data_IF_529861186902
#
_entry.id   IF_529861186902
#
_cell.length_a   1.000
_cell.length_b   1.000
_cell.length_c   1.000
_cell.angle_alpha   90.00
_cell.angle_beta   90.00
_cell.angle_gamma   90.00
#
_symmetry.space_group_name_H-M   'P 1'
#
loop_
_entity.id
_entity.type
_entity.pdbx_description
1 polymer ?
#
# COMPACT_ATOMS: atom_id res chain seq x y z
N UNK A 1 32.38 3.07 23.25
CA UNK A 1 31.39 3.36 23.90
C UNK A 1 31.55 3.40 22.07
N UNK A 2 30.33 1.98 21.79
CA UNK A 2 29.93 1.91 20.50
C UNK A 2 28.29 2.60 20.45
N UNK A 3 27.85 3.66 19.19
CA UNK A 3 26.98 3.76 19.50
C UNK A 3 26.34 3.20 18.71
N UNK A 4 25.62 2.71 18.71
CA UNK A 4 23.93 2.24 17.99
C UNK A 4 22.86 2.75 17.52
N UNK A 5 23.13 3.37 16.45
CA UNK A 5 22.14 4.20 15.61
C UNK A 5 21.24 3.10 15.10
N UNK A 6 20.13 2.85 15.99
CA UNK A 6 19.10 1.87 14.85
C UNK A 6 18.48 3.22 14.14
N UNK A 7 18.26 2.90 12.86
CA UNK A 7 17.06 3.34 11.91
C UNK A 7 16.20 2.77 12.20
N UNK A 8 14.71 3.63 12.70
CA UNK A 8 13.57 3.15 12.55
C UNK A 8 13.37 3.18 10.90
N UNK A 9 13.20 2.15 10.47
CA UNK A 9 12.50 1.65 9.11
C UNK A 9 11.01 1.27 9.73
N UNK A 10 10.31 2.92 9.28
CA UNK A 10 8.98 2.64 9.08
C UNK A 10 8.27 1.58 8.15
N UNK A 11 7.89 0.52 8.20
CA UNK A 11 6.90 -0.23 8.14
C UNK A 11 6.07 -0.50 7.89
N UNK A 12 5.25 -0.24 6.68
CA UNK A 12 3.62 -0.15 6.10
C UNK A 12 3.11 -1.59 6.06
N UNK A 13 1.69 -1.13 7.00
CA UNK A 13 0.79 -2.06 7.03
C UNK A 13 -0.28 -2.52 5.86
N UNK A 14 -0.19 -3.17 4.54
CA UNK A 14 -1.24 -2.70 4.22
C UNK A 14 -2.78 -2.19 4.50
N UNK A 15 -3.28 -3.15 5.38
CA UNK A 15 -4.31 -3.23 5.98
C UNK A 15 -4.82 -1.78 6.94
N UNK A 16 -3.57 -1.49 7.22
CA UNK A 16 -3.82 0.06 8.13
C UNK A 16 -4.19 1.09 7.09
N UNK A 17 -3.47 0.94 5.90
CA UNK A 17 -3.50 1.51 4.76
C UNK A 17 -4.70 1.98 4.12
N UNK A 18 -5.17 1.16 3.93
CA UNK A 18 -6.79 0.56 3.32
C UNK A 18 -7.74 0.79 4.70
N UNK A 19 -7.61 1.05 5.66
CA UNK A 19 -8.35 1.27 6.86
C UNK A 19 -8.21 3.15 7.13
N UNK A 20 -7.21 3.75 6.16
CA UNK A 20 -7.62 5.05 6.39
C UNK A 20 -8.07 5.70 5.31
N UNK A 21 -7.30 4.14 4.42
CA UNK A 21 -8.35 4.94 3.17
C UNK A 21 -10.39 4.87 3.09
N UNK A 22 -10.54 3.94 4.09
CA UNK A 22 -12.28 3.81 4.11
C UNK A 22 -12.51 5.02 5.09
N UNK A 23 -11.66 5.09 6.56
CA UNK A 23 -11.30 6.01 6.66
C UNK A 23 -11.48 7.62 6.08
N UNK A 24 -11.01 7.89 5.58
CA UNK A 24 -11.05 9.04 4.49
C UNK A 24 -12.76 9.34 3.67
N UNK A 25 -13.00 8.29 2.87
CA UNK A 25 -14.24 7.77 2.11
C UNK A 25 -15.44 8.50 3.12
N UNK A 26 -15.60 7.86 4.53
CA UNK A 26 -15.94 8.03 5.55
C UNK A 26 -16.19 9.49 6.46
N UNK A 27 -15.13 10.20 5.64
CA UNK A 27 -15.12 11.60 6.21
C UNK A 27 -14.91 11.41 7.75
N UNK A 28 -13.93 10.53 8.41
CA UNK A 28 -14.20 9.87 9.66
C UNK A 28 -12.33 10.43 9.90
N UNK A 29 -12.32 11.21 10.99
CA UNK A 29 -10.66 11.05 11.95
C UNK A 29 -11.10 10.65 13.02
N UNK A 30 -9.31 9.97 13.21
CA UNK A 30 -9.65 9.20 14.70
C UNK A 30 -9.00 10.26 15.51
N UNK A 31 -9.72 10.53 16.72
CA UNK A 31 -9.16 11.80 18.29
C UNK A 31 -7.87 11.36 18.79
N UNK A 32 -7.38 11.84 19.54
CA UNK A 32 -5.68 11.95 20.07
C UNK A 32 -6.03 10.24 20.75
N UNK A 33 -7.22 9.88 21.14
CA UNK A 33 -6.88 8.72 21.76
C UNK A 33 -7.15 7.28 20.63
N UNK A 34 -8.22 7.42 19.31
CA UNK A 34 -7.58 6.56 18.58
C UNK A 34 -9.17 6.11 18.40
N UNK A 35 -10.16 6.82 18.61
CA UNK A 35 -11.53 6.80 19.02
C UNK A 35 -12.38 7.43 17.29
N UNK A 36 -13.19 6.92 16.65
CA UNK A 36 -13.45 8.06 15.29
C UNK A 36 -14.67 8.53 15.55
N UNK A 37 -14.38 9.96 15.17
CA UNK A 37 -15.17 10.69 15.48
C UNK A 37 -15.70 11.45 13.52
N UNK A 38 -16.84 11.52 13.24
CA UNK A 38 -17.54 11.55 12.16
C UNK A 38 -17.50 12.92 11.99
N UNK A 39 -16.15 13.67 10.86
CA UNK A 39 -16.16 14.85 11.01
C UNK A 39 -16.72 15.99 9.69
N UNK A 40 -17.80 15.05 8.62
CA UNK A 40 -18.31 15.73 7.56
C UNK A 40 -19.35 14.53 6.77
N UNK A 41 -19.78 15.05 5.76
CA UNK A 41 -20.83 13.97 4.89
C UNK A 41 -19.95 12.71 4.56
N UNK A 42 -19.87 11.47 4.54
CA UNK A 42 -19.60 10.58 3.55
C UNK A 42 -19.28 10.83 2.00
N UNK A 43 -18.12 10.87 1.60
CA UNK A 43 -18.12 11.09 0.39
C UNK A 43 -18.49 9.97 -0.87
N UNK A 44 -19.47 8.91 -0.31
CA UNK A 44 -19.98 7.70 -0.52
C UNK A 44 -20.59 6.84 0.00
N UNK A 45 -21.51 6.28 0.12
CA UNK A 45 -22.15 5.19 0.77
C UNK A 45 -21.67 4.48 0.77
N UNK A 46 -21.44 3.28 2.18
CA UNK A 46 -21.19 1.95 2.24
C UNK A 46 -20.93 1.03 1.20
N UNK A 47 -21.80 0.97 -0.06
CA UNK A 47 -21.92 -0.02 -1.24
C UNK A 47 -20.72 0.64 -1.70
N UNK A 48 -20.58 2.11 -2.06
CA UNK A 48 -19.30 2.50 -3.03
C UNK A 48 -17.91 2.17 -1.88
N UNK A 49 -17.56 2.49 -0.87
CA UNK A 49 -16.65 2.07 -0.14
C UNK A 49 -16.25 0.90 -0.10
N UNK A 50 -17.05 0.28 -0.54
CA UNK A 50 -16.45 -1.50 -0.57
C UNK A 50 -16.34 -1.38 -1.53
N UNK A 51 -16.91 -1.35 -2.92
CA UNK A 51 -16.27 -1.70 -4.14
C UNK A 51 -15.18 -0.87 -4.55
N UNK A 52 -15.04 0.43 -3.83
CA UNK A 52 -13.69 0.93 -4.20
C UNK A 52 -12.64 0.17 -3.30
N UNK A 53 -12.73 -0.04 -2.11
CA UNK A 53 -11.61 -0.37 -1.27
C UNK A 53 -11.28 -2.02 -1.65
N UNK A 54 -12.38 -2.43 -2.04
CA UNK A 54 -11.97 -3.59 -2.53
C UNK A 54 -11.15 -3.73 -3.90
N UNK A 55 -11.98 -2.89 -5.15
CA UNK A 55 -10.53 -2.69 -5.94
C UNK A 55 -8.94 -2.45 -5.57
N UNK A 56 -8.81 -1.54 -4.73
CA UNK A 56 -7.24 -1.22 -4.37
C UNK A 56 -7.05 -1.85 -3.41
N UNK A 57 -7.42 -2.82 -2.68
CA UNK A 57 -6.97 -4.18 -1.80
C UNK A 57 -6.62 -5.13 -3.50
N UNK A 58 -7.47 -5.17 -4.22
CA UNK A 58 -6.77 -6.50 -5.35
C UNK A 58 -5.47 -6.30 -5.37
N UNK A 59 -5.05 -5.01 -5.58
CA UNK A 59 -3.55 -4.49 -5.89
C UNK A 59 -2.50 -4.62 -4.95
N UNK A 60 -3.56 -3.13 -3.62
CA UNK A 60 -2.14 -3.69 -2.36
C UNK A 60 -2.45 -4.82 -1.52
N UNK A 61 -2.97 -6.14 -1.63
CA UNK A 61 -2.31 -7.22 -1.22
C UNK A 61 -1.52 -8.13 -2.08
N UNK A 62 -1.10 -7.96 -3.33
CA UNK A 62 0.06 -8.51 -4.01
C UNK A 62 1.55 -8.12 -4.19
N UNK A 63 1.63 -7.61 -2.82
CA UNK A 63 3.30 -7.56 -2.41
C UNK A 63 3.96 -7.63 -2.90
N UNK A 64 4.54 -9.25 -2.63
CA UNK A 64 5.24 -10.66 -3.32
C UNK A 64 4.94 -10.24 -4.49
N UNK A 65 4.14 -10.42 -5.08
CA UNK A 65 4.43 -10.08 -6.97
C UNK A 65 4.72 -9.04 -7.54
N UNK A 66 4.18 -7.92 -7.04
CA UNK A 66 4.16 -6.29 -7.30
C UNK A 66 6.43 -6.30 -7.09
N UNK A 67 6.89 -6.74 -6.10
CA UNK A 67 8.79 -6.29 -5.88
C UNK A 67 9.39 -7.45 -6.36
N UNK A 68 8.91 -8.39 -7.88
CA UNK A 68 8.91 -8.55 -8.60
C UNK A 68 8.63 -8.72 -10.19
N UNK A 69 7.71 -7.81 -10.37
CA UNK A 69 7.69 -6.85 -11.66
C UNK A 69 8.56 -6.13 -12.13
N UNK A 70 8.44 -5.83 -13.34
CA UNK A 70 9.42 -4.91 -14.65
C UNK A 70 8.24 -3.81 -14.34
N UNK A 71 8.79 -2.46 -14.76
CA UNK A 71 8.37 -1.28 -14.50
C UNK A 71 7.37 -1.23 -15.37
N UNK A 72 7.60 -1.69 -16.63
CA UNK A 72 6.05 -1.72 -17.74
C UNK A 72 4.94 -2.19 -17.36
N UNK A 73 5.06 -3.48 -16.54
CA UNK A 73 4.20 -4.14 -15.93
C UNK A 73 3.14 -3.68 -14.86
N UNK A 74 4.39 -2.73 -13.92
CA UNK A 74 3.59 -2.01 -12.86
C UNK A 74 2.55 -0.45 -13.42
N UNK A 75 3.43 -0.33 -14.51
CA UNK A 75 2.43 1.04 -15.00
C UNK A 75 1.44 0.51 -15.77
N UNK A 76 0.96 -0.81 -16.25
CA UNK A 76 0.10 -1.52 -16.96
C UNK A 76 -1.30 -1.27 -15.98
N UNK A 77 -0.37 -2.19 -14.32
CA UNK A 77 -1.35 -2.16 -13.84
C UNK A 77 -1.60 -0.96 -13.13
N UNK A 78 -1.21 0.16 -12.70
CA UNK A 78 -1.96 1.45 -12.69
C UNK A 78 -2.93 1.65 -13.31
N UNK A 79 -2.37 1.85 -14.61
CA UNK A 79 -3.36 2.58 -15.44
C UNK A 79 -4.81 1.41 -15.53
N UNK A 80 -4.50 0.17 -15.61
CA UNK A 80 -5.98 -0.66 -15.45
C UNK A 80 -6.43 -0.50 -14.56
N UNK A 81 -5.87 -0.22 -13.11
CA UNK A 81 -6.42 0.36 -11.28
C UNK A 81 -7.36 1.72 -12.09
N UNK A 82 -6.65 2.57 -12.33
CA UNK A 82 -7.13 3.95 -12.85
C UNK A 82 -8.35 3.57 -13.70
N UNK A 83 -8.59 2.87 -14.68
CA UNK A 83 -9.26 2.96 -15.71
C UNK A 83 -10.40 2.37 -14.95
N UNK A 84 -10.07 1.42 -13.51
CA UNK A 84 -11.38 0.61 -13.62
C UNK A 84 -12.20 1.54 -12.71
N UNK A 85 -11.78 1.98 -11.80
CA UNK A 85 -12.02 2.78 -10.84
C UNK A 85 -12.31 4.15 -10.94
N UNK A 86 -12.09 4.42 -12.38
CA UNK A 86 -13.03 6.04 -12.89
C UNK A 86 -14.13 5.41 -13.49
N UNK A 87 -14.25 4.19 -14.40
CA UNK A 87 -15.36 3.44 -14.76
C UNK A 87 -16.40 3.34 -13.74
N UNK A 88 -16.15 2.53 -13.31
CA UNK A 88 -16.98 2.28 -11.71
C UNK A 88 -17.36 3.69 -11.03
N UNK A 89 -16.66 4.38 -10.86
CA UNK A 89 -16.99 5.80 -10.32
C UNK A 89 -18.26 6.41 -11.47
N UNK A 90 -17.73 6.52 -12.44
CA UNK A 90 -18.96 7.18 -13.38
C UNK A 90 -19.92 6.70 -13.63
N UNK A 91 -19.90 5.04 -13.92
CA UNK A 91 -20.81 4.17 -14.04
C UNK A 91 -22.12 4.24 -13.11
N UNK A 92 -21.41 4.03 -11.46
CA UNK A 92 -22.26 3.85 -10.51
C UNK A 92 -22.62 5.61 -9.57
N UNK A 93 -21.96 6.53 -9.77
CA UNK A 93 -22.31 7.96 -9.05
C UNK A 93 -23.60 8.00 -8.22
N UNK A 94 -24.43 7.67 -8.97
CA UNK A 94 -25.91 7.98 -7.90
C UNK A 94 -26.01 6.82 -7.28
N UNK A 95 -25.99 5.46 -7.93
CA UNK A 95 -25.97 4.17 -6.37
C UNK A 95 -24.59 4.72 -5.66
N UNK A 96 -23.66 4.85 -5.36
CA UNK A 96 -22.97 5.26 -4.68
C UNK A 96 -22.78 6.66 -3.86
N UNK A 97 -24.27 7.02 -3.92
CA UNK A 97 -24.38 8.89 -3.75
C UNK A 97 -23.61 9.82 -3.47
N UNK A 98 -22.86 10.10 -4.35
CA UNK A 98 -21.71 10.77 -4.91
C UNK A 98 -21.93 12.22 -5.28
N UNK A 99 -21.67 13.29 -4.60
CA UNK A 99 -22.65 14.42 -4.48
C UNK A 99 -22.57 14.97 -5.34
N UNK A 100 -21.15 15.33 -6.20
CA UNK A 100 -20.96 15.97 -7.19
C UNK A 100 -19.27 15.50 -8.06
N UNK A 101 -19.02 16.20 -9.02
CA UNK A 101 -17.56 15.28 -9.75
C UNK A 101 -16.95 16.13 -8.68
N UNK A 102 -16.20 16.88 -7.91
CA UNK A 102 -15.39 17.18 -6.98
C UNK A 102 -15.28 16.34 -6.12
N UNK A 103 -16.14 15.50 -5.19
CA UNK A 103 -16.28 14.63 -4.44
C UNK A 103 -15.41 13.01 -5.18
N UNK A 104 -16.20 13.52 -6.45
CA UNK A 104 -15.71 12.00 -7.78
C UNK A 104 -14.10 12.04 -7.98
N UNK A 105 -13.73 13.22 -7.82
CA UNK A 105 -12.41 13.08 -8.43
C UNK A 105 -11.27 13.04 -7.08
N UNK A 106 -11.78 13.60 -6.05
CA UNK A 106 -11.07 13.56 -4.65
C UNK A 106 -11.02 11.66 -4.07
N UNK A 107 -12.43 11.06 -4.46
CA UNK A 107 -12.67 9.78 -4.59
C UNK A 107 -11.52 9.19 -5.28
N UNK A 108 -11.16 9.17 -6.12
CA UNK A 108 -10.29 8.82 -7.14
C UNK A 108 -8.79 8.99 -7.40
N UNK A 109 -8.92 10.21 -6.58
CA UNK A 109 -7.41 10.47 -6.15
C UNK A 109 -6.83 9.68 -5.20
N UNK A 110 -7.96 9.76 -4.33
CA UNK A 110 -7.21 9.00 -2.89
C UNK A 110 -6.97 7.55 -3.46
N UNK A 111 -7.64 6.73 -4.23
CA UNK A 111 -7.68 5.29 -4.02
C UNK A 111 -6.65 5.41 -4.73
N UNK A 112 -6.05 6.15 -6.10
CA UNK A 112 -5.61 5.78 -6.75
C UNK A 112 -3.59 6.26 -6.23
N UNK A 113 -3.62 7.55 -5.56
CA UNK A 113 -2.30 7.63 -4.76
C UNK A 113 -2.18 6.40 -3.25
N UNK A 114 -3.00 5.98 -3.20
CA UNK A 114 -2.83 4.85 -2.21
C UNK A 114 -2.47 3.46 -2.75
N UNK A 115 -3.29 3.49 -3.68
CA UNK A 115 -1.92 1.88 -4.45
C UNK A 115 -0.67 2.21 -5.31
N UNK A 116 -0.76 3.40 -5.92
CA UNK A 116 0.55 3.81 -6.55
C UNK A 116 1.70 3.77 -5.11
N UNK A 117 1.83 4.05 -4.00
CA UNK A 117 2.23 4.57 -2.78
C UNK A 117 2.83 2.92 -2.49
N UNK A 118 1.52 2.50 -2.31
CA UNK A 118 1.71 0.70 -2.07
C UNK A 118 2.36 0.07 -3.01
N UNK A 119 2.26 0.44 -4.41
CA UNK A 119 3.23 -0.59 -5.46
C UNK A 119 4.45 -0.04 -5.49
N UNK A 120 4.96 1.16 -5.18
CA UNK A 120 5.85 2.14 -5.49
C UNK A 120 7.27 1.38 -4.22
N UNK A 121 6.26 1.54 -2.90
CA UNK A 121 7.02 0.75 -1.66
C UNK A 121 7.30 -0.71 -1.97
N UNK A 122 6.28 -1.33 -2.79
CA UNK A 122 6.63 -2.81 -3.05
C UNK A 122 7.77 -2.65 -3.72
N UNK A 123 7.91 -2.79 -4.64
CA UNK A 123 9.26 -2.23 -5.70
C UNK A 123 10.32 -2.02 -4.81
N UNK A 124 10.67 -0.55 -4.34
CA UNK A 124 11.78 -0.10 -4.21
C UNK A 124 12.73 -0.34 -2.98
N UNK A 125 11.55 -1.08 -1.52
CA UNK A 125 11.82 -1.12 -0.39
C UNK A 125 12.05 -2.89 -0.07
N UNK A 126 11.43 -3.10 -0.90
CA UNK A 126 11.28 -5.04 -0.76
C UNK A 126 10.18 -5.63 -0.31
N UNK A 127 9.76 -6.88 -0.18
CA UNK A 127 8.96 -7.52 0.33
C UNK A 127 9.07 -7.25 2.17
N UNK A 128 10.40 -7.52 2.76
CA UNK A 128 10.68 -7.91 4.08
C UNK A 128 9.95 -6.24 4.79
N UNK A 129 9.83 -5.50 3.84
CA UNK A 129 9.87 -3.63 4.50
C UNK A 129 8.33 -3.60 4.76
N UNK A 130 7.35 -4.43 4.01
CA UNK A 130 6.05 -4.13 4.04
C UNK A 130 5.24 -5.19 4.47
N UNK A 131 5.72 -6.00 4.89
CA UNK A 131 4.46 -7.09 5.99
C UNK A 131 5.04 -7.51 7.60
N UNK A 132 3.58 -6.45 8.13
CA UNK A 132 4.06 -6.68 9.66
C UNK A 132 4.64 -7.93 10.44
N UNK A 133 5.68 -8.37 10.60
CA UNK A 133 6.11 -9.58 11.72
C UNK A 133 6.94 -8.41 12.22
N UNK A 134 7.29 -8.63 13.31
CA UNK A 134 8.75 -7.91 14.20
C UNK A 134 9.94 -8.87 13.93
N UNK A 135 10.63 -7.89 12.59
CA UNK A 135 12.06 -8.53 12.92
C UNK A 135 12.89 -7.52 13.29
N UNK A 136 13.32 -6.73 14.53
CA UNK A 136 14.13 -6.26 15.02
C UNK A 136 15.78 -6.90 14.34
N UNK A 137 15.77 -6.16 12.95
CA UNK A 137 16.93 -6.69 12.34
C UNK A 137 18.35 -5.68 13.19
N UNK A 138 18.79 -6.44 13.70
CA UNK A 138 20.39 -6.88 14.70
C UNK A 138 21.15 -6.27 13.33
N UNK A 139 21.33 -5.18 12.77
CA UNK A 139 22.75 -4.60 12.16
C UNK A 139 24.00 -4.97 12.82
N UNK A 140 24.10 -6.16 13.25
CA UNK A 140 26.15 -6.76 13.01
C UNK A 140 26.51 -5.79 12.24
N UNK A 141 27.63 -4.77 12.61
CA UNK A 141 28.22 -4.41 11.58
C UNK A 141 29.81 -4.99 11.94
N UNK A 142 29.38 -6.72 11.69
CA UNK A 142 30.77 -6.98 11.51
C UNK A 142 31.42 -7.02 10.23
N UNK A 143 32.92 -6.70 10.07
CA UNK A 143 33.44 -6.69 8.63
C UNK A 143 33.37 -8.17 7.78
N UNK A 144 32.41 -7.96 7.07
CA UNK A 144 33.06 -8.96 6.16
C UNK A 144 33.07 -8.61 4.54
N UNK A 145 34.17 -8.96 4.38
CA UNK A 145 34.50 -8.41 2.60
C UNK A 145 33.66 -9.42 1.62
N UNK A 146 33.50 -8.22 0.75
CA UNK A 146 32.68 -9.09 -0.79
C UNK A 146 31.78 -9.87 -0.39
N UNK A 147 29.96 -9.43 -0.55
CA UNK A 147 29.23 -10.87 -1.01
C UNK A 147 28.00 -10.18 -2.00
N UNK A 148 27.97 -10.71 -3.08
CA UNK A 148 27.20 -10.41 -4.35
C UNK A 148 25.58 -10.23 -3.67
N UNK A 149 24.94 -8.81 -3.89
CA UNK A 149 23.07 -9.32 -4.28
C UNK A 149 22.71 -10.56 -4.88
N UNK A 150 22.23 -11.25 -4.26
CA UNK A 150 21.68 -12.79 -4.49
C UNK A 150 20.39 -12.57 -3.80
N UNK A 151 19.36 -12.64 -4.39
CA UNK A 151 17.66 -13.33 -4.03
C UNK A 151 17.97 -13.94 -2.76
N UNK A 152 16.76 -14.07 -1.81
CA UNK A 152 16.17 -15.41 -0.94
C UNK A 152 15.95 -16.14 -1.38
N UNK A 153 15.72 -16.28 -2.57
CA UNK A 153 16.05 -18.30 -2.84
C UNK A 153 17.19 -18.70 -3.43
N UNK A 154 18.20 -17.90 -3.85
CA UNK A 154 19.76 -18.56 -4.17
C UNK A 154 20.14 -18.98 -2.74
N UNK A 155 19.59 -18.21 -1.65
CA UNK A 155 20.46 -18.43 -0.18
C UNK A 155 19.72 -20.02 0.26
N UNK A 156 18.44 -20.21 0.31
CA UNK A 156 17.67 -20.83 0.60
C UNK A 156 17.76 -22.21 0.09
N UNK A 157 18.26 -22.29 -1.39
CA UNK A 157 18.25 -23.63 -2.37
C UNK A 157 19.55 -24.06 -2.32
N UNK A 158 20.74 -24.03 -1.39
CA UNK A 158 22.03 -24.16 -1.02
C UNK A 158 22.98 -24.48 -2.51
N UNK A 159 22.38 -23.99 -3.16
CA UNK A 159 23.19 -23.96 -5.06
C UNK A 159 24.11 -22.98 -5.44
N UNK A 160 24.86 -22.74 -4.37
CA UNK A 160 25.99 -22.11 -4.76
C UNK A 160 26.95 -23.07 -4.53
N UNK A 161 27.75 -23.66 -5.21
CA UNK A 161 28.85 -24.56 -4.65
C UNK A 161 30.00 -24.16 -5.33
N UNK A 162 30.95 -24.37 -4.86
CA UNK A 162 32.19 -23.98 -5.10
C UNK A 162 33.05 -22.90 -4.55
#
# INVERSE_FOLDING_TARGET
MHNFAGSIILLTNPDQELHKLELTFRNIVLDKKGNPTQVGTPLMNDEGVRSVIGQVQSIVSQVTVMSNLDDEVRDSLRDFLADTIAKDLMLNRAKYQIENASARDRIFMEAIAMAIITMNRAANEGERKFWKGSQQEIITHGNMPGGAKGGLLTRALGWGGK
#
